data_IF_744983611461
#
_entry.id   IF_744983611461
#
_cell.length_a   1.000
_cell.length_b   1.000
_cell.length_c   1.000
_cell.angle_alpha   90.00
_cell.angle_beta   90.00
_cell.angle_gamma   90.00
#
_symmetry.space_group_name_H-M   'P 1'
#
loop_
_entity.id
_entity.type
_entity.pdbx_description
1 polymer ?
#
# COMPACT_ATOMS: atom_id res chain seq x y z
N UNK A 1 24.32 33.45 22.97
CA UNK A 1 24.80 33.44 20.93
C UNK A 1 26.38 33.42 20.52
N UNK A 2 26.82 33.61 21.81
CA UNK A 2 28.77 33.37 21.32
C UNK A 2 29.38 31.62 21.13
N UNK A 3 28.44 30.33 22.15
CA UNK A 3 28.56 29.35 21.74
C UNK A 3 28.08 28.50 20.55
N UNK A 4 27.73 29.14 19.30
CA UNK A 4 27.30 28.42 18.22
C UNK A 4 28.79 28.60 17.56
N UNK A 5 29.06 29.64 17.09
CA UNK A 5 30.07 30.27 16.18
C UNK A 5 31.89 29.36 16.72
N UNK A 6 31.53 29.17 17.38
CA UNK A 6 33.04 28.52 17.85
C UNK A 6 32.61 26.77 17.55
N UNK A 7 32.08 26.70 17.39
CA UNK A 7 31.50 25.19 16.64
C UNK A 7 31.77 24.76 15.80
N UNK A 8 31.27 25.74 14.77
CA UNK A 8 31.01 25.89 13.27
C UNK A 8 33.09 26.19 12.81
N UNK A 9 33.86 26.92 13.83
CA UNK A 9 35.01 27.02 13.15
C UNK A 9 35.87 25.66 13.59
N UNK A 10 35.86 25.12 14.65
CA UNK A 10 36.38 24.12 14.59
C UNK A 10 36.38 22.83 13.45
N UNK A 11 34.94 22.74 12.94
CA UNK A 11 34.38 21.81 11.92
C UNK A 11 34.49 21.95 10.42
N UNK A 12 35.39 23.75 10.27
CA UNK A 12 36.20 23.74 8.76
C UNK A 12 37.61 23.64 9.43
N UNK A 13 38.26 23.63 9.96
CA UNK A 13 39.61 23.69 10.39
C UNK A 13 40.01 22.03 10.06
N UNK A 14 39.11 21.25 10.07
CA UNK A 14 39.64 19.28 9.75
C UNK A 14 39.88 19.26 8.50
N UNK A 15 38.48 20.18 7.58
CA UNK A 15 38.46 19.68 6.26
C UNK A 15 39.19 20.28 5.64
N UNK A 16 40.72 21.11 5.55
CA UNK A 16 41.72 21.38 5.21
C UNK A 16 43.50 20.91 5.28
N UNK A 17 43.19 19.44 6.22
CA UNK A 17 44.64 19.03 6.36
C UNK A 17 44.42 17.71 5.42
N UNK A 18 43.56 17.09 4.42
CA UNK A 18 43.62 16.05 3.94
C UNK A 18 43.46 15.75 2.30
N UNK A 19 43.53 17.00 2.31
CA UNK A 19 43.90 17.21 0.85
C UNK A 19 45.48 17.53 0.05
N UNK A 20 46.45 17.53 1.33
CA UNK A 20 47.70 17.62 0.70
C UNK A 20 48.34 16.85 0.55
N UNK A 21 48.42 15.39 0.37
CA UNK A 21 49.22 14.27 0.61
C UNK A 21 48.83 13.14 -0.18
N UNK A 22 48.79 13.26 -1.73
CA UNK A 22 48.54 12.59 -2.80
C UNK A 22 49.01 13.77 -4.20
N UNK A 23 50.49 13.48 -4.14
CA UNK A 23 51.61 13.92 -4.68
C UNK A 23 52.60 13.91 -5.11
N UNK A 24 53.28 12.60 -4.94
CA UNK A 24 54.42 12.26 -5.70
C UNK A 24 55.00 10.62 -5.08
N UNK A 25 54.38 9.95 -6.23
CA UNK A 25 55.66 9.01 -6.56
C UNK A 25 54.92 8.49 -7.96
N UNK A 26 55.22 9.01 -9.05
CA UNK A 26 55.54 8.79 -10.42
C UNK A 26 56.56 8.44 -10.83
N UNK A 27 57.42 6.40 -10.26
CA UNK A 27 58.17 6.28 -10.99
C UNK A 27 58.28 5.41 -12.14
N UNK A 28 58.28 5.66 -13.37
CA UNK A 28 57.90 4.82 -13.78
C UNK A 28 58.54 3.47 -14.47
N UNK A 29 57.80 2.86 -14.54
CA UNK A 29 58.60 0.71 -14.55
C UNK A 29 57.56 0.57 -16.21
N UNK A 30 58.62 0.44 -17.91
CA UNK A 30 57.95 -0.14 -18.71
C UNK A 30 57.48 -1.30 -18.34
N UNK A 31 56.34 -1.53 -18.84
CA UNK A 31 55.76 -2.85 -19.52
C UNK A 31 55.46 -4.25 -19.03
N UNK A 32 54.07 -3.61 -18.15
CA UNK A 32 53.17 -4.73 -17.88
C UNK A 32 51.61 -4.37 -18.23
N UNK A 33 51.16 -4.43 -19.44
CA UNK A 33 50.10 -4.37 -19.54
C UNK A 33 49.38 -5.37 -19.20
N UNK A 34 49.04 -5.14 -17.51
CA UNK A 34 47.87 -6.31 -17.28
C UNK A 34 46.40 -5.44 -18.02
N UNK A 35 45.86 -6.76 -18.52
CA UNK A 35 44.47 -6.30 -18.91
C UNK A 35 43.67 -6.28 -17.89
N UNK A 36 42.83 -5.41 -17.25
CA UNK A 36 42.50 -4.66 -16.27
C UNK A 36 40.83 -5.70 -16.70
N UNK A 37 40.38 -6.67 -16.93
CA UNK A 37 39.37 -7.44 -16.91
C UNK A 37 38.66 -6.78 -15.34
N UNK A 38 37.84 -5.46 -16.15
CA UNK A 38 36.45 -4.90 -15.33
C UNK A 38 35.94 -5.87 -14.54
N UNK A 39 35.34 -6.05 -13.29
CA UNK A 39 34.81 -6.91 -12.53
C UNK A 39 33.30 -6.72 -13.16
N UNK A 40 32.71 -7.73 -14.12
CA UNK A 40 31.56 -7.91 -14.39
C UNK A 40 31.26 -7.67 -12.68
N UNK A 41 30.14 -6.35 -13.05
CA UNK A 41 29.53 -6.09 -11.80
C UNK A 41 27.95 -6.80 -12.16
N UNK A 42 28.03 -8.11 -11.40
CA UNK A 42 27.06 -8.98 -11.03
C UNK A 42 25.91 -8.08 -10.36
N UNK A 43 24.96 -7.77 -11.48
CA UNK A 43 23.24 -7.40 -10.93
C UNK A 43 22.89 -8.14 -10.19
N UNK A 44 22.70 -7.32 -8.89
CA UNK A 44 22.38 -8.49 -7.98
C UNK A 44 20.96 -8.15 -8.10
N UNK A 45 20.02 -9.01 -8.22
CA UNK A 45 18.71 -9.29 -8.55
C UNK A 45 18.10 -8.00 -7.42
N UNK A 46 17.47 -6.50 -8.02
CA UNK A 46 16.95 -5.98 -6.94
C UNK A 46 15.63 -6.98 -6.58
N UNK A 47 15.97 -7.48 -5.55
CA UNK A 47 14.26 -7.53 -5.15
C UNK A 47 13.57 -6.45 -4.61
N UNK A 48 12.45 -6.08 -5.99
CA UNK A 48 11.32 -5.48 -5.46
C UNK A 48 11.04 -6.12 -4.43
N UNK A 49 11.11 -5.20 -2.79
CA UNK A 49 10.28 -5.22 -1.58
C UNK A 49 8.59 -5.19 -2.44
N UNK A 50 8.13 -6.18 -2.65
CA UNK A 50 6.49 -6.13 -2.73
C UNK A 50 5.79 -5.41 -1.74
N UNK A 51 5.45 -3.90 -1.79
CA UNK A 51 4.68 -3.09 -0.86
C UNK A 51 3.85 -4.09 -0.46
N UNK A 52 4.14 -4.77 0.95
CA UNK A 52 2.94 -5.20 1.77
C UNK A 52 1.80 -4.05 2.03
N UNK A 53 0.62 -4.45 1.33
CA UNK A 53 -0.47 -3.88 1.40
C UNK A 53 -0.51 -3.75 3.13
N UNK A 54 -0.50 -2.50 3.71
CA UNK A 54 -0.43 -2.31 5.39
C UNK A 54 -2.00 -1.72 5.64
N UNK A 55 -3.08 -3.25 5.83
CA UNK A 55 -4.25 -2.78 6.43
C UNK A 55 -4.35 -2.46 7.75
N UNK A 56 -4.35 -1.84 8.92
CA UNK A 56 -4.60 -1.51 10.26
C UNK A 56 -5.30 -3.24 10.77
N UNK A 57 -4.07 -3.37 11.61
CA UNK A 57 -4.71 -4.90 12.35
C UNK A 57 -4.04 -5.67 11.67
N UNK A 58 -3.25 -5.52 10.90
CA UNK A 58 -2.35 -6.90 9.99
C UNK A 58 -3.71 -7.96 9.10
N UNK A 59 -4.65 -7.23 8.62
CA UNK A 59 -4.77 -7.53 7.63
C UNK A 59 -6.42 -7.37 7.38
N UNK A 60 -7.63 -8.28 6.25
CA UNK A 60 -8.38 -8.27 6.56
C UNK A 60 -9.47 -9.52 7.68
N UNK A 61 -8.54 -10.15 7.92
CA UNK A 61 -8.79 -11.23 8.98
C UNK A 61 -9.16 -10.36 10.27
N UNK A 62 -8.57 -9.73 10.48
CA UNK A 62 -8.31 -8.84 11.90
C UNK A 62 -9.80 -8.29 11.55
N UNK A 63 -10.42 -7.38 10.61
CA UNK A 63 -11.53 -7.07 10.11
C UNK A 63 -13.10 -7.64 10.61
N UNK A 64 -12.21 -8.99 9.70
CA UNK A 64 -13.93 -10.06 9.49
C UNK A 64 -14.10 -10.20 11.26
N UNK A 65 -12.81 -10.52 11.88
CA UNK A 65 -12.66 -11.07 13.03
C UNK A 65 -13.95 -10.09 14.32
N UNK A 66 -13.43 -9.12 13.69
CA UNK A 66 -14.14 -7.79 14.39
C UNK A 66 -15.55 -7.03 13.98
N UNK A 67 -16.26 -8.20 12.99
CA UNK A 67 -17.65 -7.84 12.31
C UNK A 67 -17.76 -7.99 11.22
N UNK A 68 -16.75 -7.47 10.18
CA UNK A 68 -16.57 -7.12 9.34
C UNK A 68 -17.32 -8.54 8.25
N UNK A 69 -17.44 -8.06 6.81
CA UNK A 69 -17.64 -9.55 5.90
C UNK A 69 -16.95 -8.88 4.62
N UNK A 70 -16.11 -8.82 4.46
CA UNK A 70 -15.28 -8.24 3.60
C UNK A 70 -14.87 -9.40 2.70
N UNK A 71 -13.86 -10.38 3.06
CA UNK A 71 -13.55 -11.97 2.96
C UNK A 71 -14.63 -12.82 2.50
N UNK A 72 -15.18 -13.01 3.37
CA UNK A 72 -17.01 -13.43 3.20
C UNK A 72 -17.78 -13.51 2.27
N UNK A 73 -18.21 -11.88 1.53
CA UNK A 73 -19.31 -11.81 0.51
C UNK A 73 -18.51 -11.24 -0.42
N UNK A 74 -16.99 -10.56 -0.36
CA UNK A 74 -16.64 -9.66 -1.37
C UNK A 74 -15.06 -9.77 -2.35
N UNK A 75 -14.91 -11.22 -1.52
CA UNK A 75 -13.46 -11.59 -2.19
C UNK A 75 -13.37 -13.20 -2.64
N UNK A 76 -13.17 -12.92 -4.14
CA UNK A 76 -12.91 -14.55 -4.85
C UNK A 76 -14.34 -15.05 -5.21
N UNK A 77 -15.56 -14.34 -5.10
CA UNK A 77 -16.16 -14.68 -5.48
C UNK A 77 -16.57 -15.01 -7.01
N UNK A 78 -17.20 -15.88 -7.74
CA UNK A 78 -17.56 -16.86 -9.57
C UNK A 78 -18.86 -15.83 -9.80
N UNK A 79 -19.14 -15.02 -10.97
CA UNK A 79 -20.10 -14.55 -11.22
C UNK A 79 -21.49 -15.83 -11.01
N UNK A 80 -21.64 -16.64 -11.15
CA UNK A 80 -23.04 -17.97 -10.83
C UNK A 80 -22.76 -17.69 -8.98
N UNK A 81 -22.18 -17.41 -8.31
CA UNK A 81 -22.57 -16.87 -6.93
C UNK A 81 -22.87 -15.54 -6.69
N UNK A 82 -22.23 -14.31 -7.70
CA UNK A 82 -22.82 -13.13 -7.52
C UNK A 82 -24.40 -12.95 -7.91
N UNK A 83 -25.01 -13.83 -8.88
CA UNK A 83 -25.77 -14.20 -9.70
C UNK A 83 -27.15 -14.61 -8.39
N UNK A 84 -26.48 -16.07 -8.09
CA UNK A 84 -27.09 -16.65 -6.79
C UNK A 84 -27.71 -15.57 -5.41
N UNK A 85 -26.64 -14.52 -5.21
CA UNK A 85 -26.53 -14.01 -4.18
C UNK A 85 -27.72 -12.97 -3.99
N UNK A 86 -27.98 -12.82 -5.64
CA UNK A 86 -29.01 -11.29 -6.30
C UNK A 86 -30.46 -12.09 -6.24
N UNK A 87 -30.16 -13.65 -6.71
CA UNK A 87 -31.20 -14.13 -6.08
C UNK A 87 -32.14 -14.16 -4.93
N UNK A 88 -30.99 -14.18 -4.18
CA UNK A 88 -31.74 -14.60 -2.48
C UNK A 88 -31.28 -13.41 -1.70
N UNK A 89 -30.80 -12.20 -2.12
CA UNK A 89 -30.60 -10.97 -1.49
C UNK A 89 -32.03 -10.16 -2.60
N UNK A 90 -33.01 -10.10 -2.09
CA UNK A 90 -34.08 -8.73 -3.10
C UNK A 90 -33.38 -7.80 -2.82
N UNK A 91 -32.96 -7.01 -1.48
CA UNK A 91 -32.80 -6.00 -1.57
C UNK A 91 -31.54 -5.21 -2.26
N UNK A 92 -30.89 -5.89 -2.60
CA UNK A 92 -29.95 -5.78 -3.18
C UNK A 92 -30.01 -5.36 -4.74
N UNK A 93 -28.79 -3.92 -5.40
CA UNK A 93 -29.49 -3.74 -6.56
C UNK A 93 -28.45 -4.79 -7.38
N UNK A 94 -26.88 -4.87 -6.98
CA UNK A 94 -26.08 -5.01 -7.46
C UNK A 94 -24.74 -5.80 -6.26
N UNK A 95 -24.40 -7.15 -7.03
CA UNK A 95 -23.31 -7.92 -6.26
C UNK A 95 -22.37 -8.21 -6.54
N UNK A 96 -20.89 -7.95 -5.79
CA UNK A 96 -19.61 -7.80 -6.40
C UNK A 96 -18.76 -8.40 -5.77
N UNK A 97 -17.67 -8.72 -6.48
CA UNK A 97 -16.47 -9.61 -5.48
C UNK A 97 -15.12 -8.95 -6.20
N UNK A 98 -13.76 -8.63 -5.61
CA UNK A 98 -12.65 -8.63 -5.66
C UNK A 98 -11.94 -10.12 -6.81
N UNK A 99 -10.94 -10.21 -7.71
CA UNK A 99 -10.75 -11.03 -7.80
C UNK A 99 -9.84 -12.16 -7.30
N UNK A 100 -9.24 -11.97 -6.36
CA UNK A 100 -8.87 -12.42 -5.21
C UNK A 100 -8.45 -11.30 -3.48
N UNK A 101 -7.73 -12.33 -2.79
CA UNK A 101 -7.42 -11.77 -1.40
C UNK A 101 -6.51 -10.48 -1.70
N UNK A 102 -5.26 -10.96 -2.33
CA UNK A 102 -4.02 -10.14 -2.94
C UNK A 102 -4.78 -8.83 -3.24
N UNK A 103 -5.30 -8.96 -4.43
CA UNK A 103 -6.37 -7.82 -5.09
C UNK A 103 -6.89 -6.89 -3.83
N UNK A 104 -7.74 -7.39 -3.11
CA UNK A 104 -8.67 -6.49 -2.17
C UNK A 104 -7.48 -6.03 -1.20
N UNK A 105 -6.77 -6.86 -0.79
CA UNK A 105 -5.95 -6.25 0.34
C UNK A 105 -5.10 -5.00 -0.38
N UNK A 106 -4.32 -4.98 -1.72
CA UNK A 106 -3.94 -3.80 -2.17
C UNK A 106 -4.68 -2.84 -2.37
N UNK A 107 -6.05 -2.64 -3.25
CA UNK A 107 -6.59 -2.15 -3.72
C UNK A 107 -7.52 -1.32 -1.79
N UNK A 108 -7.51 -1.64 -1.08
CA UNK A 108 -8.26 -1.71 0.26
C UNK A 108 -6.83 -0.65 0.88
N UNK A 109 -5.85 -0.78 1.12
CA UNK A 109 -5.03 -0.69 1.68
C UNK A 109 -4.74 1.07 0.91
N UNK A 110 -4.40 0.87 -0.18
CA UNK A 110 -4.17 2.03 -1.39
C UNK A 110 -5.25 3.10 -0.87
N UNK A 111 -6.52 2.74 -0.96
CA UNK A 111 -7.82 3.55 -0.45
C UNK A 111 -7.22 4.54 0.82
N UNK A 112 -6.90 3.29 1.76
CA UNK A 112 -7.77 4.09 3.21
C UNK A 112 -5.81 4.72 2.91
N UNK A 113 -4.65 4.59 2.51
CA UNK A 113 -3.78 5.08 2.59
C UNK A 113 -3.72 6.68 2.03
N UNK A 114 -4.17 7.11 0.95
CA UNK A 114 -4.75 7.98 0.31
C UNK A 114 -6.01 8.83 1.07
N UNK A 115 -6.71 8.05 2.53
CA UNK A 115 -7.71 9.19 2.90
C UNK A 115 -7.25 9.08 4.18
N UNK A 116 -6.14 8.71 4.33
CA UNK A 116 -5.55 8.71 6.20
C UNK A 116 -6.05 9.71 6.75
N UNK A 117 -5.63 11.34 6.35
CA UNK A 117 -6.23 12.10 7.02
C UNK A 117 -7.65 12.45 7.23
N UNK A 118 -8.55 11.94 6.75
CA UNK A 118 -9.74 12.10 6.72
C UNK A 118 -10.54 11.02 7.43
N UNK A 119 -9.80 10.12 7.93
CA UNK A 119 -10.12 9.04 8.40
C UNK A 119 -9.90 9.38 10.18
N UNK A 120 -8.35 10.04 9.78
CA UNK A 120 -8.13 10.53 11.50
C UNK A 120 -8.93 11.71 11.46
N UNK A 121 -9.25 12.29 10.95
CA UNK A 121 -10.45 13.51 11.10
C UNK A 121 -12.02 12.86 11.86
N UNK A 122 -12.22 12.25 11.14
CA UNK A 122 -13.49 11.17 11.38
C UNK A 122 -13.22 10.76 12.51
N UNK A 123 -12.39 9.71 12.94
CA UNK A 123 -12.01 9.06 13.94
C UNK A 123 -11.93 10.03 15.35
N UNK A 124 -12.16 11.31 15.04
CA UNK A 124 -12.35 12.31 16.22
C UNK A 124 -13.47 12.94 15.98
N UNK A 125 -14.30 12.30 15.11
CA UNK A 125 -15.76 13.08 15.14
C UNK A 125 -16.58 12.22 15.84
N UNK A 126 -18.00 12.46 16.12
CA UNK A 126 -19.10 11.84 16.40
C UNK A 126 -19.48 10.98 15.40
N UNK A 127 -18.81 10.83 14.29
CA UNK A 127 -19.45 9.88 13.15
C UNK A 127 -19.47 8.16 13.31
N UNK A 128 -20.59 7.32 13.45
CA UNK A 128 -20.43 5.87 13.73
C UNK A 128 -20.05 5.22 12.55
N UNK A 129 -20.02 5.50 11.37
CA UNK A 129 -19.81 5.57 9.62
C UNK A 129 -18.96 6.10 9.29
N UNK A 130 -17.58 5.34 8.55
CA UNK A 130 -17.01 6.27 7.20
C UNK A 130 -16.89 5.79 5.98
N UNK A 131 -17.49 6.47 4.87
CA UNK A 131 -17.50 5.66 3.24
C UNK A 131 -16.49 6.45 2.87
N UNK A 132 -15.59 5.77 2.39
CA UNK A 132 -14.33 5.90 0.85
C UNK A 132 -14.74 4.92 -0.51
N UNK A 133 -15.35 6.02 -1.17
CA UNK A 133 -14.85 5.88 -2.47
C UNK A 133 -13.69 5.76 -3.70
N UNK A 134 -13.09 4.87 -3.99
CA UNK A 134 -12.12 5.16 -4.60
C UNK A 134 -11.93 4.37 -5.99
N UNK A 135 -11.08 4.90 -6.97
CA UNK A 135 -10.97 4.37 -8.23
C UNK A 135 -9.18 4.16 -8.07
N UNK A 136 -8.62 2.61 -8.15
CA UNK A 136 -7.05 1.98 -7.96
C UNK A 136 -6.88 2.23 -9.87
N UNK A 137 -7.44 2.58 -10.39
CA UNK A 137 -6.89 2.60 -12.11
C UNK A 137 -6.42 1.63 -12.68
N UNK A 138 -7.13 0.19 -12.01
CA UNK A 138 -6.61 -0.72 -12.71
C UNK A 138 -7.73 -2.14 -12.30
N UNK A 139 -7.77 -2.84 -13.03
CA UNK A 139 -8.90 -3.58 -12.66
C UNK A 139 -9.15 -4.53 -11.74
N UNK A 140 -9.80 -4.73 -10.11
CA UNK A 140 -9.66 -5.39 -8.99
C UNK A 140 -11.07 -6.51 -8.94
N UNK A 141 -11.70 -6.18 -9.60
CA UNK A 141 -13.12 -7.02 -9.72
C UNK A 141 -13.86 -7.78 -10.44
N UNK A 142 -15.39 -7.69 -10.31
CA UNK A 142 -15.98 -7.94 -11.10
C UNK A 142 -17.63 -7.23 -10.66
N UNK A 143 -18.42 -6.60 -10.86
CA UNK A 143 -19.84 -6.27 -10.36
C UNK A 143 -20.81 -6.99 -11.56
N UNK A 144 -22.10 -7.66 -10.51
CA UNK A 144 -23.31 -8.28 -11.56
C UNK A 144 -24.69 -7.19 -11.02
N UNK A 145 -24.68 -6.56 -12.18
CA UNK A 145 -26.53 -5.91 -11.70
C UNK A 145 -27.16 -6.63 -11.55
N UNK A 146 -28.27 -6.35 -10.50
CA UNK A 146 -29.87 -6.79 -10.67
C UNK A 146 -30.31 -6.57 -12.44
N UNK A 147 -30.78 -7.65 -12.82
CA UNK A 147 -30.95 -7.92 -14.19
C UNK A 147 -29.99 -7.33 -15.90
N UNK A 148 -28.78 -7.48 -15.10
CA UNK A 148 -27.50 -7.63 -16.20
C UNK A 148 -27.54 -9.05 -16.59
N UNK A 149 -27.25 -9.66 -17.78
CA UNK A 149 -26.88 -10.83 -17.74
C UNK A 149 -25.72 -11.36 -17.86
N UNK A 150 -24.46 -10.35 -17.35
CA UNK A 150 -23.13 -10.83 -17.41
C UNK A 150 -22.67 -9.56 -16.68
N UNK A 151 -21.71 -9.82 -15.61
CA UNK A 151 -20.79 -9.10 -14.80
C UNK A 151 -19.80 -8.10 -15.60
N UNK A 152 -19.58 -7.25 -14.96
CA UNK A 152 -18.47 -6.22 -15.90
C UNK A 152 -17.65 -6.39 -14.85
N UNK A 153 -16.22 -6.09 -15.42
CA UNK A 153 -15.09 -5.43 -14.41
C UNK A 153 -15.24 -4.41 -14.34
N UNK A 154 -14.21 -3.92 -13.05
CA UNK A 154 -14.40 -2.42 -12.36
C UNK A 154 -12.97 -2.35 -11.84
N UNK A 155 -12.76 -0.75 -11.56
CA UNK A 155 -11.36 -0.53 -10.97
C UNK A 155 -12.00 0.06 -9.93
N UNK A 156 -13.10 0.50 -9.39
CA UNK A 156 -13.61 1.38 -8.46
C UNK A 156 -13.76 0.38 -7.22
N UNK A 157 -13.94 0.68 -5.72
CA UNK A 157 -14.29 -0.07 -4.95
C UNK A 157 -14.47 1.36 -3.63
N UNK A 158 -15.92 0.77 -2.80
CA UNK A 158 -16.17 1.83 -1.47
C UNK A 158 -15.79 0.61 -0.74
N UNK A 159 -15.52 1.25 0.27
CA UNK A 159 -15.09 0.67 1.70
C UNK A 159 -15.96 1.77 2.63
N UNK A 160 -16.33 0.78 3.81
CA UNK A 160 -17.32 1.32 4.45
C UNK A 160 -16.83 1.07 6.11
N UNK A 161 -16.15 1.66 6.58
CA UNK A 161 -15.44 1.80 7.90
C UNK A 161 -16.88 2.01 9.46
N UNK A 162 -16.73 1.08 10.10
CA UNK A 162 -17.50 1.10 11.54
C UNK A 162 -16.63 1.84 12.83
N UNK A 163 -17.14 2.59 13.43
CA UNK A 163 -16.27 2.80 14.44
C UNK A 163 -16.50 1.75 15.80
N UNK A 164 -15.73 1.67 16.72
CA UNK A 164 -15.40 0.80 17.65
C UNK A 164 -13.88 1.56 18.71
N UNK A 165 -14.90 1.43 19.52
CA UNK A 165 -13.43 1.83 20.67
C UNK A 165 -13.03 0.95 21.78
N UNK A 166 -13.05 -0.34 21.03
CA UNK A 166 -12.28 -1.07 21.82
C UNK A 166 -11.29 -1.78 20.84
N UNK A 167 -11.45 -1.20 19.60
CA UNK A 167 -10.11 -1.61 18.93
C UNK A 167 -9.24 -0.72 18.69
N UNK A 168 -7.87 -0.92 18.91
CA UNK A 168 -6.69 0.32 17.91
C UNK A 168 -6.78 -0.44 16.42
N UNK A 169 -7.09 0.66 16.05
CA UNK A 169 -7.50 1.91 15.85
C UNK A 169 -8.54 2.83 15.91
N UNK A 170 -9.34 2.68 16.65
CA UNK A 170 -10.87 2.87 16.61
C UNK A 170 -11.79 2.47 15.93
N UNK A 171 -11.54 2.09 14.78
CA UNK A 171 -12.68 1.35 13.97
C UNK A 171 -12.09 -0.42 13.39
N UNK A 172 -12.84 -0.25 12.82
CA UNK A 172 -12.99 -1.43 11.69
C UNK A 172 -13.59 -1.52 10.03
N UNK A 173 -12.60 -2.13 9.24
CA UNK A 173 -13.83 -2.22 8.05
C UNK A 173 -14.83 -2.95 7.93
N UNK A 174 -15.89 -2.70 8.02
CA UNK A 174 -17.66 -3.58 8.01
C UNK A 174 -17.86 -3.70 7.51
N UNK A 175 -17.56 -3.42 5.57
CA UNK A 175 -16.72 -4.10 4.48
C UNK A 175 -16.37 -3.50 3.68
N UNK A 176 -15.81 -3.99 2.61
CA UNK A 176 -14.93 -3.56 1.35
C UNK A 176 -15.92 -4.06 -0.06
N UNK A 177 -15.75 -3.85 -1.42
CA UNK A 177 -16.34 -4.48 -2.60
C UNK A 177 -16.08 -3.63 -3.41
N UNK A 178 -16.02 -4.30 -4.70
CA UNK A 178 -15.85 -3.69 -5.97
C UNK A 178 -17.33 -2.86 -6.55
N UNK A 179 -17.30 -1.56 -7.20
CA UNK A 179 -18.51 -0.89 -7.07
C UNK A 179 -19.15 -0.86 -9.49
#
# INVERSE_FOLDING_TARGET
MKNQLDRLKKFLGILCTIASIIILFQSAIPGVYATVVAPKISTIPQTTIAFVPNIPGSGLDFHEAAGGHTLERHVGKTEAQLAQRLASETRISAASSFTNRSVAEAAIAEAMNRNQSAIDSWVKSQGNRYTIDYNANRIIGITLRRRASKATSTSRLRIVLQRSAKLPPGYFILTAYPQ
#
